data_IF_939386776065
#
_entry.id   IF_939386776065
#
_cell.length_a   1.000
_cell.length_b   1.000
_cell.length_c   1.000
_cell.angle_alpha   90.00
_cell.angle_beta   90.00
_cell.angle_gamma   90.00
#
_symmetry.space_group_name_H-M   'P 1'
#
loop_
_entity.id
_entity.type
_entity.pdbx_description
1 polymer ?
#
# COMPACT_ATOMS: atom_id res chain seq x y z
N UNK A 1 -8.36 8.82 -40.80
CA UNK A 1 -8.90 8.82 -39.41
C UNK A 1 -7.48 8.15 -38.39
N UNK A 2 -6.65 8.77 -38.06
CA UNK A 2 -5.97 8.56 -37.17
C UNK A 2 -5.88 7.64 -36.36
N UNK A 3 -4.40 6.06 -36.31
CA UNK A 3 -4.79 5.50 -35.78
C UNK A 3 -4.36 6.09 -33.89
N UNK A 4 -3.93 6.98 -33.67
CA UNK A 4 -3.87 7.47 -32.29
C UNK A 4 -5.48 7.68 -31.59
N UNK A 5 -6.56 8.03 -32.36
CA UNK A 5 -7.96 7.82 -31.56
C UNK A 5 -8.63 6.84 -31.83
N UNK A 6 -8.32 5.45 -32.39
CA UNK A 6 -8.73 4.17 -31.87
C UNK A 6 -8.25 3.63 -30.69
N UNK A 7 -6.78 4.10 -30.49
CA UNK A 7 -5.86 3.74 -29.54
C UNK A 7 -6.52 4.39 -28.36
N UNK A 8 -7.20 5.56 -28.30
CA UNK A 8 -7.42 6.74 -27.04
C UNK A 8 -9.18 6.19 -26.99
N UNK A 9 -10.14 5.76 -27.73
CA UNK A 9 -11.16 5.16 -27.87
C UNK A 9 -10.99 4.20 -26.66
N UNK A 10 -9.96 3.08 -27.52
CA UNK A 10 -10.05 1.69 -26.66
C UNK A 10 -9.28 1.88 -25.00
N UNK A 11 -8.57 2.31 -25.04
CA UNK A 11 -8.03 3.13 -22.95
C UNK A 11 -9.44 3.44 -22.73
N UNK A 12 -10.11 4.44 -23.69
CA UNK A 12 -11.66 5.11 -22.66
C UNK A 12 -12.77 3.69 -22.60
N UNK A 13 -12.52 2.97 -23.29
CA UNK A 13 -13.57 1.67 -23.27
C UNK A 13 -13.10 0.40 -22.16
N UNK A 14 -11.66 0.81 -22.09
CA UNK A 14 -10.99 -0.47 -21.26
C UNK A 14 -11.76 0.55 -19.74
N UNK A 15 -10.96 1.92 -19.47
CA UNK A 15 -11.31 2.29 -18.13
C UNK A 15 -12.59 2.28 -17.67
N UNK A 16 -13.95 2.41 -19.10
CA UNK A 16 -15.25 2.62 -18.24
C UNK A 16 -15.52 1.15 -18.06
N UNK A 17 -14.71 -0.21 -18.61
CA UNK A 17 -15.35 -1.51 -18.16
C UNK A 17 -14.38 -1.70 -17.30
N UNK A 18 -13.39 -1.31 -16.72
CA UNK A 18 -12.99 -1.44 -15.24
C UNK A 18 -13.08 -0.49 -13.92
N UNK A 19 -14.08 0.14 -14.50
CA UNK A 19 -14.67 1.04 -13.63
C UNK A 19 -13.78 2.10 -12.75
N UNK A 20 -12.49 2.34 -13.61
CA UNK A 20 -12.04 3.21 -12.46
C UNK A 20 -12.37 4.83 -12.44
N UNK A 21 -13.36 5.06 -12.53
CA UNK A 21 -14.47 6.62 -12.61
C UNK A 21 -15.75 6.09 -11.52
N UNK A 22 -15.65 4.89 -10.11
CA UNK A 22 -16.84 4.47 -9.97
C UNK A 22 -16.31 4.90 -8.27
N UNK A 23 -17.10 5.50 -7.80
CA UNK A 23 -16.85 6.27 -6.24
C UNK A 23 -17.16 5.33 -5.49
N UNK A 24 -17.51 3.99 -5.79
CA UNK A 24 -17.35 2.48 -4.90
C UNK A 24 -16.37 1.75 -5.71
N UNK A 25 -15.10 1.05 -5.10
CA UNK A 25 -14.11 0.31 -5.64
C UNK A 25 -15.26 -1.25 -6.08
N UNK A 26 -14.68 -1.77 -6.62
CA UNK A 26 -15.56 -3.18 -7.26
C UNK A 26 -15.22 -4.58 -6.51
N UNK A 27 -15.94 -4.98 -5.92
CA UNK A 27 -15.05 -6.37 -5.46
C UNK A 27 -13.86 -6.80 -6.19
N UNK A 28 -13.86 -6.86 -7.63
CA UNK A 28 -12.87 -7.78 -8.03
C UNK A 28 -11.32 -6.09 -7.58
N UNK A 29 -11.43 -5.36 -7.85
CA UNK A 29 -10.28 -4.36 -8.14
C UNK A 29 -9.94 -4.02 -6.29
N UNK A 30 -10.63 -4.55 -5.05
CA UNK A 30 -10.54 -4.80 -3.96
C UNK A 30 -9.23 -5.81 -3.85
N UNK A 31 -9.93 -6.87 -4.06
CA UNK A 31 -9.27 -8.18 -4.39
C UNK A 31 -7.92 -8.35 -5.03
N UNK A 32 -7.80 -6.83 -6.10
CA UNK A 32 -6.63 -6.91 -6.96
C UNK A 32 -5.48 -6.15 -6.27
N UNK A 33 -6.21 -4.64 -5.25
CA UNK A 33 -5.28 -4.21 -4.79
C UNK A 33 -4.77 -4.33 -3.58
N UNK A 34 -5.53 -5.42 -2.63
CA UNK A 34 -5.40 -6.85 -1.80
C UNK A 34 -3.81 -7.69 -2.48
N UNK A 35 -4.14 -8.18 -3.45
CA UNK A 35 -2.92 -9.21 -4.08
C UNK A 35 -1.73 -8.39 -4.17
N UNK A 36 -2.19 -7.00 -5.11
CA UNK A 36 -1.13 -6.31 -5.23
C UNK A 36 -0.38 -6.23 -4.19
N UNK A 37 -0.78 -5.27 -2.88
CA UNK A 37 -0.06 -4.90 -1.93
C UNK A 37 0.77 -6.09 -0.80
N UNK A 38 0.00 -7.39 -0.94
CA UNK A 38 0.45 -8.43 -0.25
C UNK A 38 1.71 -8.70 -1.17
N UNK A 39 1.68 -8.71 -2.73
CA UNK A 39 3.10 -8.85 -3.39
C UNK A 39 3.84 -8.17 -3.22
N UNK A 40 3.80 -6.55 -3.21
CA UNK A 40 4.95 -5.70 -2.61
C UNK A 40 5.36 -5.59 -1.58
N UNK A 41 4.79 -5.93 -0.15
CA UNK A 41 4.91 -6.28 0.98
C UNK A 41 5.79 -7.13 1.39
N UNK A 42 5.24 -8.25 0.33
CA UNK A 42 6.43 -9.59 0.86
C UNK A 42 7.68 -9.26 0.11
N UNK A 43 8.19 -8.30 -1.03
CA UNK A 43 9.00 -8.19 -1.49
C UNK A 43 10.28 -7.39 -0.34
N UNK A 44 9.14 -6.37 -0.09
CA UNK A 44 9.69 -5.30 1.13
C UNK A 44 10.22 -6.39 2.21
N UNK A 45 9.51 -7.36 2.72
CA UNK A 45 9.48 -8.13 4.23
C UNK A 45 11.43 -9.26 3.30
N UNK A 46 11.52 -9.28 2.32
CA UNK A 46 12.38 -10.15 1.88
C UNK A 46 13.40 -9.34 1.75
N UNK A 47 13.73 -7.94 1.05
CA UNK A 47 14.33 -6.94 0.77
C UNK A 47 15.05 -6.79 2.20
N UNK A 48 14.25 -6.77 2.96
CA UNK A 48 14.86 -7.04 4.92
C UNK A 48 15.67 -7.76 5.34
N UNK A 49 14.79 -8.99 5.07
CA UNK A 49 15.94 -10.31 5.02
C UNK A 49 17.21 -10.40 4.40
N UNK A 50 16.75 -10.22 3.30
CA UNK A 50 18.30 -9.64 2.49
C UNK A 50 19.55 -9.07 3.29
N UNK A 51 18.72 -7.87 3.47
CA UNK A 51 19.61 -6.48 4.19
C UNK A 51 20.01 -6.90 5.46
N UNK A 52 19.37 -7.49 6.19
CA UNK A 52 19.67 -7.95 7.42
C UNK A 52 20.79 -7.80 7.97
N UNK A 53 21.87 -6.95 9.12
CA UNK A 53 23.21 -7.45 9.15
C UNK A 53 23.33 -7.52 10.91
N UNK A 54 22.35 -7.17 11.37
CA UNK A 54 21.88 -7.36 12.87
C UNK A 54 22.14 -8.87 13.37
N UNK A 55 22.64 -8.82 15.06
CA UNK A 55 22.63 -10.06 15.40
C UNK A 55 21.01 -10.70 16.62
N UNK A 56 19.92 -10.07 15.93
CA UNK A 56 18.56 -10.51 16.60
C UNK A 56 17.75 -9.95 15.45
N UNK A 57 17.67 -10.97 14.21
CA UNK A 57 16.67 -11.35 13.65
C UNK A 57 15.64 -12.07 14.39
N UNK A 58 14.27 -11.52 13.72
CA UNK A 58 13.36 -11.24 14.47
C UNK A 58 11.85 -12.02 13.21
N UNK A 59 11.70 -13.13 12.97
CA UNK A 59 10.53 -13.82 12.22
C UNK A 59 9.38 -12.73 12.31
N UNK A 60 9.23 -12.41 13.33
CA UNK A 60 7.66 -11.42 14.00
C UNK A 60 7.54 -10.32 13.44
N UNK A 61 9.19 -10.04 13.41
CA UNK A 61 8.90 -8.42 12.63
C UNK A 61 8.91 -8.44 11.00
N UNK A 62 9.06 -9.43 10.26
CA UNK A 62 8.72 -9.43 8.49
C UNK A 62 7.60 -9.69 8.65
N UNK A 63 6.87 -10.56 9.75
CA UNK A 63 5.56 -11.01 9.45
C UNK A 63 4.89 -9.51 9.72
N UNK A 64 5.14 -9.12 10.92
CA UNK A 64 4.82 -7.04 11.02
C UNK A 64 4.93 -6.09 9.80
N UNK A 65 5.61 -6.37 9.26
CA UNK A 65 5.96 -5.58 7.97
C UNK A 65 4.36 -5.88 6.58
N UNK A 66 4.65 -7.26 6.73
CA UNK A 66 3.65 -7.70 5.59
C UNK A 66 2.44 -7.38 6.18
N UNK A 67 1.92 -7.64 7.64
CA UNK A 67 0.62 -7.40 7.53
C UNK A 67 0.61 -5.56 7.91
N UNK A 68 1.17 -4.96 8.26
CA UNK A 68 1.25 -3.11 8.35
C UNK A 68 0.83 -2.80 7.41
N UNK A 69 1.34 -3.05 5.90
CA UNK A 69 1.47 -2.37 4.98
C UNK A 69 0.43 -3.41 4.07
N UNK A 70 -0.55 -4.24 4.34
CA UNK A 70 -1.48 -4.52 3.59
C UNK A 70 -2.56 -3.83 4.63
N UNK A 71 -2.67 -3.73 6.00
CA UNK A 71 -3.77 -3.14 6.49
C UNK A 71 -3.67 -1.49 6.15
N UNK A 72 -2.71 -0.91 5.83
CA UNK A 72 -2.36 0.30 5.14
C UNK A 72 -3.06 0.58 3.93
N UNK A 73 -3.43 -0.19 3.09
CA UNK A 73 -4.30 -0.58 1.71
C UNK A 73 -5.76 -0.90 2.23
N UNK A 74 -5.88 -1.63 3.02
CA UNK A 74 -7.53 -1.86 3.50
C UNK A 74 -7.52 -0.41 3.90
N UNK A 75 -6.78 0.25 5.02
CA UNK A 75 -7.36 1.97 5.63
C UNK A 75 -7.62 3.01 4.40
N UNK A 76 -6.45 2.88 3.33
CA UNK A 76 -7.38 3.87 2.21
C UNK A 76 -8.31 3.28 1.58
N UNK A 77 -8.71 2.00 1.18
CA UNK A 77 -9.97 1.60 1.02
C UNK A 77 -11.09 1.55 1.43
N UNK A 78 -11.08 1.76 2.68
CA UNK A 78 -12.21 2.33 3.70
C UNK A 78 -12.51 3.93 3.08
N UNK A 79 -10.90 4.91 3.17
CA UNK A 79 -11.70 6.19 3.20
C UNK A 79 -11.60 6.55 1.92
N UNK A 80 -11.79 6.05 1.23
CA UNK A 80 -12.13 5.89 -0.45
C UNK A 80 -13.27 6.65 -1.43
N UNK A 81 -14.39 6.48 -0.26
CA UNK A 81 -15.57 7.07 -0.74
C UNK A 81 -15.79 8.30 -0.56
N UNK A 82 -14.33 8.90 0.06
CA UNK A 82 -14.47 10.90 0.07
C UNK A 82 -13.47 11.72 -1.30
N UNK A 83 -14.16 12.77 -1.73
CA UNK A 83 -13.42 13.47 -2.62
C UNK A 83 -11.30 13.69 -2.20
N UNK A 84 -11.73 13.75 -0.84
CA UNK A 84 -10.71 13.79 0.35
C UNK A 84 -9.91 12.46 0.77
N UNK A 85 -10.12 11.73 0.10
CA UNK A 85 -9.71 10.28 1.09
C UNK A 85 -8.44 10.44 1.26
N UNK A 86 -7.39 10.93 0.23
CA UNK A 86 -6.27 10.87 0.12
C UNK A 86 -5.33 11.64 0.80
N UNK A 87 -5.95 12.75 1.76
CA UNK A 87 -5.38 13.52 2.62
C UNK A 87 -6.01 13.18 4.03
N UNK A 88 -7.03 12.45 4.08
CA UNK A 88 -7.67 11.82 5.24
C UNK A 88 -6.84 10.58 5.56
N UNK A 89 -6.59 9.75 4.74
CA UNK A 89 -5.64 8.68 4.54
C UNK A 89 -3.96 8.62 5.30
N UNK A 90 -3.51 9.79 4.82
CA UNK A 90 -2.44 10.15 4.92
C UNK A 90 -1.88 10.62 6.31
N UNK A 91 -3.76 11.75 6.82
CA UNK A 91 -3.32 12.25 8.06
C UNK A 91 -3.53 10.87 9.14
N UNK A 92 -4.66 9.85 8.97
CA UNK A 92 -4.44 8.74 9.83
C UNK A 92 -3.54 7.62 9.55
N UNK A 93 -2.60 7.44 8.64
CA UNK A 93 -1.17 7.42 8.20
C UNK A 93 -0.08 7.69 8.94
N UNK A 94 0.06 8.87 9.40
CA UNK A 94 0.57 9.92 9.77
C UNK A 94 0.81 9.65 11.65
N UNK A 95 -0.80 9.60 12.23
CA UNK A 95 -1.09 9.41 13.41
C UNK A 95 -0.84 7.66 13.64
N UNK A 96 -0.83 7.01 12.58
CA UNK A 96 -0.72 5.52 13.50
C UNK A 96 1.27 5.15 13.39
N UNK A 97 1.91 6.15 12.44
CA UNK A 97 3.03 6.33 12.65
C UNK A 97 3.71 6.87 14.09
N UNK A 98 3.13 8.40 14.05
CA UNK A 98 3.59 8.74 15.30
C UNK A 98 3.43 7.78 17.04
N UNK A 99 2.20 7.39 16.64
CA UNK A 99 1.59 6.25 18.06
C UNK A 99 3.09 5.23 18.33
N UNK A 100 3.46 4.40 16.62
CA UNK A 100 4.44 3.56 16.74
C UNK A 100 5.40 4.20 17.28
N UNK A 101 6.26 5.35 17.05
CA UNK A 101 7.95 6.06 17.35
C UNK A 101 7.83 5.72 18.82
N UNK A 102 6.51 5.68 19.46
CA UNK A 102 7.11 5.70 20.87
C UNK A 102 7.93 4.97 21.55
N UNK A 103 7.70 3.76 21.20
CA UNK A 103 8.73 2.69 21.72
C UNK A 103 10.39 2.96 21.16
N UNK A 104 10.94 2.88 21.78
CA UNK A 104 12.62 2.12 21.44
C UNK A 104 12.31 1.11 20.70
N UNK A 105 12.77 1.77 19.13
CA UNK A 105 13.28 0.93 18.13
C UNK A 105 14.71 0.49 18.25
N UNK A 106 15.08 -0.76 18.12
CA UNK A 106 16.38 -1.18 18.67
C UNK A 106 17.26 -0.59 17.52
N UNK A 107 16.88 -0.47 16.27
CA UNK A 107 17.97 0.24 15.48
C UNK A 107 16.95 0.86 14.03
N UNK A 108 17.50 2.19 13.85
CA UNK A 108 16.68 2.99 13.12
C UNK A 108 16.26 2.55 11.28
N UNK A 109 16.91 1.69 11.23
CA UNK A 109 16.82 0.53 9.58
C UNK A 109 15.33 0.03 9.74
N UNK A 110 14.85 -0.92 11.04
CA UNK A 110 13.90 -1.27 11.43
C UNK A 110 12.64 -0.29 11.32
N UNK A 111 12.61 1.17 11.66
CA UNK A 111 11.93 2.18 11.70
C UNK A 111 11.72 2.21 9.75
N UNK A 112 12.73 2.61 9.15
CA UNK A 112 12.53 2.88 7.84
C UNK A 112 12.04 1.68 7.15
N UNK A 113 12.05 0.28 7.20
CA UNK A 113 11.08 -0.21 6.52
C UNK A 113 9.94 -0.49 6.94
N UNK A 114 9.14 -0.36 8.24
CA UNK A 114 8.01 -0.10 8.75
C UNK A 114 7.19 1.17 7.89
N UNK A 115 7.70 1.94 7.89
CA UNK A 115 7.61 3.20 7.32
C UNK A 115 7.30 3.21 5.52
N UNK A 116 8.27 2.29 5.41
CA UNK A 116 8.04 2.22 3.60
C UNK A 116 7.17 1.36 3.58
N UNK A 117 7.19 0.17 4.15
CA UNK A 117 6.21 -0.79 4.11
C UNK A 117 4.42 -0.20 4.02
N UNK A 118 4.08 0.59 5.29
CA UNK A 118 3.07 1.43 5.29
C UNK A 118 2.74 1.97 4.16
N UNK A 119 3.84 2.71 3.30
CA UNK A 119 3.48 3.89 2.26
C UNK A 119 3.60 3.20 0.70
N UNK A 120 3.90 2.22 0.64
CA UNK A 120 3.29 1.30 -0.55
C UNK A 120 2.51 1.11 0.18
N UNK A 121 1.60 0.59 1.03
CA UNK A 121 0.32 -0.37 1.43
C UNK A 121 -0.79 1.04 0.68
N UNK A 122 -0.37 2.63 0.84
CA UNK A 122 -1.10 3.65 0.76
C UNK A 122 -1.22 3.92 -0.62
N UNK A 123 -0.10 3.70 -1.66
CA UNK A 123 -0.40 4.81 -2.65
C UNK A 123 -1.17 2.99 -3.71
N UNK A 124 -1.01 2.08 -3.41
CA UNK A 124 -2.00 1.09 -3.95
C UNK A 124 -3.19 0.84 -3.68
#
# INVERSE_FOLDING_TARGET
MNSLAFITDTYETLREQLGFDLITPGFVEVIFALGVSFGLNLIIGTLYKATYRGTRYSQDYVHTLVIVGTVTTILILVVGSHPNAQAIGFGMFAAFAMIRFRRNLGQARDLAFILFSMMTGMVV
#
